data_IF_087853086325
#
_entry.id   IF_087853086325
#
_cell.length_a   1.000
_cell.length_b   1.000
_cell.length_c   1.000
_cell.angle_alpha   90.00
_cell.angle_beta   90.00
_cell.angle_gamma   90.00
#
_symmetry.space_group_name_H-M   'P 1'
#
loop_
_entity.id
_entity.type
_entity.pdbx_description
1 polymer ?
#
# COMPACT_ATOMS: atom_id res chain seq x y z
N UNK A 1 -32.79 -11.14 -13.40
CA UNK A 1 -33.18 -11.30 -12.12
C UNK A 1 -32.57 -12.47 -10.96
N UNK A 2 -31.32 -11.71 -10.90
CA UNK A 2 -29.60 -12.52 -9.80
C UNK A 2 -29.28 -11.37 -9.28
N UNK A 3 -29.41 -11.83 -7.80
CA UNK A 3 -29.02 -11.43 -6.91
C UNK A 3 -27.72 -11.11 -6.58
N UNK A 4 -26.69 -10.34 -6.52
CA UNK A 4 -25.28 -10.69 -5.87
C UNK A 4 -25.15 -10.49 -4.91
N UNK A 5 -25.20 -11.43 -4.00
CA UNK A 5 -25.14 -11.22 -2.38
C UNK A 5 -23.42 -11.37 -2.10
N UNK A 6 -22.82 -10.04 -2.26
CA UNK A 6 -21.96 -9.73 -1.87
C UNK A 6 -21.40 -10.34 -0.43
N UNK A 7 -21.23 -11.14 -0.38
CA UNK A 7 -20.64 -11.54 1.23
C UNK A 7 -19.55 -11.10 1.90
N UNK A 8 -19.25 -9.90 2.16
CA UNK A 8 -18.18 -9.34 3.25
C UNK A 8 -17.58 -10.53 4.00
N UNK A 9 -16.49 -11.36 3.53
CA UNK A 9 -15.69 -12.02 4.75
C UNK A 9 -14.76 -11.00 5.44
N UNK A 10 -15.52 -10.78 6.43
CA UNK A 10 -15.00 -9.94 8.11
C UNK A 10 -13.68 -11.49 7.98
N UNK A 11 -12.43 -11.26 7.77
CA UNK A 11 -11.77 -11.83 7.71
C UNK A 11 -10.97 -11.18 9.15
N UNK A 12 -11.72 -12.17 10.57
CA UNK A 12 -11.19 -11.75 11.98
C UNK A 12 -9.73 -12.49 12.21
N UNK A 13 -8.86 -11.80 12.01
CA UNK A 13 -7.79 -12.74 12.37
C UNK A 13 -7.19 -12.24 13.82
N UNK A 14 -8.06 -12.87 14.66
CA UNK A 14 -7.61 -13.18 16.13
C UNK A 14 -6.54 -14.27 15.89
N UNK A 15 -4.77 -13.79 15.46
CA UNK A 15 -4.14 -14.08 16.47
C UNK A 15 -4.00 -13.70 17.54
N UNK A 16 -4.23 -14.88 18.54
CA UNK A 16 -3.95 -14.92 19.91
C UNK A 16 -2.65 -16.05 19.89
N UNK A 17 -1.37 -14.94 19.38
CA UNK A 17 -0.37 -15.27 20.17
C UNK A 17 -0.12 -15.07 22.19
N UNK A 18 -0.48 -16.16 22.28
CA UNK A 18 0.38 -16.27 23.95
C UNK A 18 1.45 -15.68 24.06
N UNK A 19 2.45 -14.51 23.95
CA UNK A 19 3.68 -14.86 23.97
C UNK A 19 3.88 -14.15 25.68
N UNK A 20 4.35 -15.19 26.25
CA UNK A 20 4.38 -15.02 27.67
C UNK A 20 6.22 -14.42 27.74
N UNK A 21 6.46 -13.52 28.25
CA UNK A 21 7.69 -12.96 28.59
C UNK A 21 8.39 -11.95 27.45
N UNK A 22 8.99 -10.99 28.79
CA UNK A 22 9.42 -9.68 28.44
C UNK A 22 8.46 -8.61 27.43
N UNK A 23 8.61 -7.38 28.09
CA UNK A 23 8.44 -6.05 27.45
C UNK A 23 7.98 -5.85 26.26
N UNK A 24 7.82 -6.91 25.14
CA UNK A 24 8.19 -6.74 23.74
C UNK A 24 6.49 -6.23 23.23
N UNK A 25 6.56 -4.59 22.37
CA UNK A 25 5.36 -4.21 22.42
C UNK A 25 5.19 -4.36 20.82
N UNK A 26 3.89 -5.03 20.44
CA UNK A 26 3.57 -4.80 19.52
C UNK A 26 2.59 -3.80 18.62
N UNK A 27 2.44 -3.58 17.55
CA UNK A 27 1.38 -2.50 17.01
C UNK A 27 1.27 -3.28 15.59
N UNK A 28 -0.36 -3.09 15.27
CA UNK A 28 -0.95 -3.78 14.33
C UNK A 28 -1.70 -2.25 14.08
N UNK A 29 -1.66 -1.58 12.19
CA UNK A 29 -2.09 -0.35 11.84
C UNK A 29 -2.46 -0.43 10.70
N UNK A 30 -3.43 -0.02 10.50
CA UNK A 30 -4.49 0.06 8.63
C UNK A 30 -4.77 1.28 8.63
N UNK A 31 -4.95 1.96 7.59
CA UNK A 31 -4.25 3.25 7.17
C UNK A 31 -5.05 3.17 5.66
N UNK A 32 -5.16 5.07 5.01
CA UNK A 32 -5.24 4.83 4.04
C UNK A 32 -3.72 4.97 2.96
N UNK A 33 -3.76 4.81 1.80
CA UNK A 33 -2.72 5.00 0.66
C UNK A 33 -3.38 5.69 -0.35
N UNK A 34 -2.28 6.81 -0.43
CA UNK A 34 -2.53 7.27 -1.70
C UNK A 34 -0.96 7.64 -2.69
N UNK A 35 -0.94 7.33 -4.12
CA UNK A 35 0.13 7.15 -4.93
C UNK A 35 0.17 8.08 -5.93
N UNK A 36 0.69 8.94 -6.38
CA UNK A 36 1.18 9.08 -7.96
C UNK A 36 1.54 8.67 -8.31
N UNK A 37 1.26 8.23 -9.87
CA UNK A 37 1.87 7.65 -11.11
C UNK A 37 2.05 9.10 -11.74
N UNK A 38 3.41 8.91 -12.22
CA UNK A 38 3.89 10.13 -12.86
C UNK A 38 3.23 9.88 -14.72
N UNK A 39 2.37 11.05 -14.85
CA UNK A 39 1.42 11.43 -16.38
C UNK A 39 0.12 10.05 -15.84
N UNK A 40 -0.31 9.93 -14.68
CA UNK A 40 -1.22 9.09 -14.36
C UNK A 40 -2.21 9.61 -13.25
N UNK A 41 -3.79 9.16 -13.29
CA UNK A 41 -4.30 9.58 -12.05
C UNK A 41 -3.94 9.33 -10.56
N UNK A 42 -4.18 9.57 -9.76
CA UNK A 42 -4.09 9.35 -8.35
C UNK A 42 -4.47 7.66 -7.82
N UNK A 43 -3.55 7.16 -7.61
CA UNK A 43 -3.63 5.51 -7.26
C UNK A 43 -4.13 5.79 -5.82
N UNK A 44 -5.11 5.10 -5.34
CA UNK A 44 -5.61 5.39 -3.64
C UNK A 44 -6.41 3.70 -3.16
N UNK A 45 -5.91 3.30 -2.49
CA UNK A 45 -5.93 1.99 -1.39
C UNK A 45 -5.68 1.98 0.01
N UNK A 46 -5.04 1.41 0.56
CA UNK A 46 -5.11 0.99 1.81
C UNK A 46 -3.60 0.30 2.20
N UNK A 47 -3.34 0.77 3.35
CA UNK A 47 -1.58 0.62 3.72
C UNK A 47 -2.16 -0.75 4.95
N UNK A 48 -1.35 -1.17 5.30
CA UNK A 48 -1.42 -1.78 6.95
C UNK A 48 -0.02 -1.76 7.45
N UNK A 49 0.47 -1.76 8.68
CA UNK A 49 1.55 -2.33 9.25
C UNK A 49 1.74 -2.70 10.37
N UNK A 50 2.69 -3.70 10.63
CA UNK A 50 3.01 -3.97 11.74
C UNK A 50 4.61 -3.90 12.26
N UNK A 51 4.42 -3.62 13.62
CA UNK A 51 5.37 -3.01 13.92
C UNK A 51 5.82 -3.59 15.44
N UNK A 52 7.33 -4.55 15.93
CA UNK A 52 7.53 -4.85 16.62
C UNK A 52 8.88 -3.88 17.71
N UNK A 53 8.85 -4.19 18.61
CA UNK A 53 9.96 -3.23 19.55
C UNK A 53 9.70 -4.18 20.58
N UNK A 54 11.16 -4.02 21.22
CA UNK A 54 11.48 -4.66 22.53
C UNK A 54 11.72 -3.39 23.42
N UNK A 55 12.50 -3.87 24.73
CA UNK A 55 13.17 -2.85 25.72
C UNK A 55 14.49 -2.05 24.54
N UNK A 56 14.72 -1.90 23.48
CA UNK A 56 15.38 -1.41 22.99
C UNK A 56 15.01 -0.13 21.96
N UNK A 57 15.65 1.05 22.54
CA UNK A 57 15.05 1.98 21.24
C UNK A 57 14.78 1.62 19.48
N UNK A 58 15.30 0.69 19.26
CA UNK A 58 15.05 0.05 17.79
C UNK A 58 14.09 -1.10 17.67
N UNK A 59 13.43 -0.81 16.79
CA UNK A 59 12.34 -2.05 16.96
C UNK A 59 12.11 -2.49 14.67
N UNK A 60 11.43 -3.05 14.69
CA UNK A 60 11.01 -3.54 13.53
C UNK A 60 10.17 -3.21 12.64
N UNK A 61 9.77 -2.67 11.63
CA UNK A 61 7.87 -2.32 10.97
C UNK A 61 8.12 -3.31 9.77
N UNK A 62 7.24 -3.85 9.70
CA UNK A 62 6.47 -4.30 7.83
C UNK A 62 5.34 -3.89 7.89
N UNK A 63 5.10 -3.02 6.62
CA UNK A 63 4.71 -2.75 5.59
C UNK A 63 3.99 -3.20 4.53
N UNK A 64 2.99 -3.33 4.26
CA UNK A 64 1.45 -3.67 3.19
C UNK A 64 1.16 -2.50 2.73
N UNK A 65 1.14 -1.95 1.19
CA UNK A 65 0.12 -1.27 0.43
C UNK A 65 -0.74 -1.55 -0.83
N UNK A 66 -1.50 -1.47 -0.77
CA UNK A 66 -2.41 -1.53 -2.33
C UNK A 66 -2.98 -0.44 -2.62
N UNK A 67 -2.52 -0.10 -3.55
CA UNK A 67 -3.36 1.21 -4.81
C UNK A 67 -3.68 0.92 -5.81
N UNK A 68 -4.89 1.19 -6.21
CA UNK A 68 -5.37 1.03 -7.69
C UNK A 68 -5.79 2.40 -8.28
N UNK A 69 -5.84 2.29 -9.16
CA UNK A 69 -6.87 3.61 -9.85
C UNK A 69 -6.83 3.04 -11.47
N UNK A 70 -8.14 3.66 -11.89
CA UNK A 70 -9.22 3.91 -13.21
C UNK A 70 -8.80 4.80 -13.79
N UNK A 71 -8.61 4.90 -15.39
CA UNK A 71 -8.77 5.71 -16.14
C UNK A 71 -9.53 5.22 -17.27
N UNK A 72 -11.29 5.91 -17.58
CA UNK A 72 -11.57 6.18 -18.97
C UNK A 72 -11.84 7.41 -19.66
N UNK A 73 -11.82 6.62 -21.04
CA UNK A 73 -11.74 7.87 -22.20
C UNK A 73 -12.61 7.37 -23.12
N UNK A 74 -13.84 8.31 -23.56
CA UNK A 74 -14.57 7.54 -23.95
C UNK A 74 -14.87 8.76 -25.47
N UNK A 75 -14.11 8.47 -26.75
CA UNK A 75 -13.96 9.33 -27.92
C UNK A 75 -14.95 9.35 -28.51
N UNK A 76 -16.05 8.93 -28.15
CA UNK A 76 -17.92 8.57 -29.18
C UNK A 76 -17.72 7.55 -29.96
N UNK A 77 -16.92 6.44 -30.22
CA UNK A 77 -16.78 5.62 -30.94
C UNK A 77 -16.30 4.22 -30.38
N UNK A 78 -15.45 4.70 -29.18
CA UNK A 78 -15.03 3.56 -28.48
C UNK A 78 -14.57 4.19 -27.21
N UNK A 79 -14.14 3.40 -26.23
CA UNK A 79 -13.77 3.19 -24.94
C UNK A 79 -12.32 3.02 -24.85
N UNK A 80 -11.48 3.91 -24.41
CA UNK A 80 -10.38 3.03 -23.68
C UNK A 80 -10.20 2.99 -22.31
N UNK A 81 -9.71 2.09 -21.75
CA UNK A 81 -10.03 1.82 -20.14
C UNK A 81 -8.31 1.04 -19.53
N UNK A 82 -7.84 2.19 -18.86
CA UNK A 82 -6.43 2.36 -18.30
C UNK A 82 -6.50 1.88 -17.04
N UNK A 83 -6.04 0.52 -16.31
CA UNK A 83 -6.15 -0.12 -14.70
C UNK A 83 -4.97 0.33 -14.43
N UNK A 84 -4.35 0.61 -13.49
CA UNK A 84 -3.05 0.39 -12.82
C UNK A 84 -3.41 -0.08 -11.06
N UNK A 85 -2.82 -0.94 -11.14
CA UNK A 85 -2.37 -1.13 -9.58
C UNK A 85 -1.35 -1.55 -8.87
N UNK A 86 -0.85 -1.18 -7.88
CA UNK A 86 0.10 -1.20 -7.27
C UNK A 86 -0.07 -2.42 -6.15
N UNK A 87 0.91 -3.29 -5.44
CA UNK A 87 1.15 -3.90 -4.30
C UNK A 87 2.44 -3.85 -3.92
N UNK A 88 3.01 -3.03 -2.69
CA UNK A 88 4.15 -3.10 -2.16
C UNK A 88 4.02 -3.78 -0.67
N UNK A 89 5.54 -4.72 -0.77
CA UNK A 89 5.91 -5.19 0.57
C UNK A 89 6.79 -4.73 1.01
N UNK A 90 7.51 -3.79 2.30
CA UNK A 90 8.43 -2.91 2.57
C UNK A 90 8.74 -3.72 4.37
N UNK A 91 9.97 -3.80 4.16
CA UNK A 91 10.88 -3.80 6.26
C UNK A 91 11.72 -3.25 6.02
N UNK A 92 11.87 -2.98 7.47
CA UNK A 92 12.83 -1.73 8.07
C UNK A 92 12.98 -1.84 9.53
N UNK A 93 14.34 -1.38 9.74
CA UNK A 93 14.41 -0.57 11.60
C UNK A 93 12.88 0.74 11.37
N UNK A 94 12.51 0.73 12.92
CA UNK A 94 11.97 1.68 13.35
C UNK A 94 13.06 2.02 14.77
N UNK A 95 12.93 3.37 15.07
CA UNK A 95 14.07 3.96 15.74
C UNK A 95 13.13 4.90 17.10
N UNK A 96 12.52 4.88 18.51
CA UNK A 96 11.99 5.55 19.40
C UNK A 96 12.75 6.52 19.92
N UNK A 97 12.44 8.06 19.36
CA UNK A 97 13.19 9.18 19.94
C UNK A 97 12.79 9.22 21.63
N UNK A 98 11.15 8.84 22.06
CA UNK A 98 10.56 9.21 23.10
C UNK A 98 9.27 7.94 23.09
N UNK A 99 8.74 7.68 24.67
CA UNK A 99 7.27 7.23 24.33
C UNK A 99 6.86 7.67 23.28
N UNK A 100 6.40 8.99 22.83
CA UNK A 100 5.23 9.06 21.85
C UNK A 100 5.48 9.75 20.59
N UNK A 101 7.06 9.10 19.78
CA UNK A 101 7.26 9.34 18.91
C UNK A 101 8.54 8.45 18.49
N UNK A 102 8.53 7.96 17.31
CA UNK A 102 9.10 7.02 16.74
C UNK A 102 9.23 7.53 15.47
N UNK A 103 10.44 7.23 14.20
CA UNK A 103 10.39 7.29 13.09
C UNK A 103 10.74 5.52 12.47
N UNK A 104 11.02 5.84 10.97
CA UNK A 104 11.30 4.71 10.48
C UNK A 104 11.57 4.29 9.24
N UNK A 105 12.59 3.89 8.43
CA UNK A 105 12.91 3.60 7.03
C UNK A 105 12.72 1.98 6.80
N UNK A 106 12.19 1.66 5.63
CA UNK A 106 11.88 0.74 4.73
C UNK A 106 12.34 0.67 3.73
N UNK A 107 12.48 -0.67 3.43
CA UNK A 107 13.48 -1.21 2.05
C UNK A 107 12.57 -2.69 1.38
N UNK A 108 11.95 -2.64 0.50
CA UNK A 108 11.75 -4.00 -0.36
C UNK A 108 11.03 -4.05 -1.66
N UNK A 109 9.96 -4.32 -2.17
CA UNK A 109 9.58 -4.32 -3.31
C UNK A 109 8.19 -3.83 -3.47
N UNK A 110 7.69 -3.41 -4.84
CA UNK A 110 6.79 -3.55 -5.32
C UNK A 110 6.37 -3.70 -6.57
N UNK A 111 5.04 -4.16 -6.72
CA UNK A 111 4.65 -5.05 -8.14
C UNK A 111 3.49 -4.11 -8.46
N UNK A 112 3.92 -3.44 -9.60
CA UNK A 112 2.99 -2.83 -10.61
C UNK A 112 2.46 -3.29 -11.65
N UNK A 113 1.07 -3.16 -11.52
CA UNK A 113 -0.10 -4.04 -12.73
C UNK A 113 -0.36 -2.84 -13.65
N UNK A 114 -0.28 -3.30 -15.26
CA UNK A 114 -1.15 -2.27 -15.84
C UNK A 114 -1.94 -2.76 -16.70
N UNK A 115 -3.29 -2.44 -16.89
CA UNK A 115 -4.47 -3.41 -17.46
C UNK A 115 -4.70 -2.65 -18.65
N UNK A 116 -4.55 -2.59 -20.04
CA UNK A 116 -4.91 -1.70 -20.97
C UNK A 116 -6.30 -2.25 -21.73
N UNK A 117 -6.97 -1.83 -21.82
CA UNK A 117 -8.48 -2.06 -22.78
C UNK A 117 -8.63 -1.07 -23.29
N UNK A 118 -8.93 -1.41 -24.75
CA UNK A 118 -9.43 -0.33 -26.22
C UNK A 118 -10.33 -1.59 -27.32
N UNK A 119 -11.53 -0.97 -27.02
CA UNK A 119 -12.38 -1.56 -27.83
C UNK A 119 -13.36 -0.22 -28.47
N UNK A 120 -14.20 -1.08 -29.90
CA UNK A 120 -14.70 -0.19 -30.42
C UNK A 120 -16.41 -0.73 -30.25
N UNK A 121 -17.50 0.52 -30.56
CA UNK A 121 -18.79 -0.08 -29.87
C UNK A 121 -19.14 -0.67 -31.08
N UNK A 122 -19.10 -0.87 -32.25
CA UNK A 122 -19.26 -1.40 -33.88
C UNK A 122 -18.92 -3.38 -33.71
N UNK A 123 -17.55 -3.46 -32.69
CA UNK A 123 -16.91 -4.78 -32.26
C UNK A 123 -15.88 -5.20 -33.93
N UNK A 124 -15.56 -4.27 -34.13
CA UNK A 124 -15.18 -4.07 -35.29
C UNK A 124 -13.38 -4.25 -34.82
N UNK A 125 -12.75 -3.80 -33.74
CA UNK A 125 -11.51 -3.48 -32.87
C UNK A 125 -11.74 -3.95 -31.57
N UNK A 126 -10.62 -5.48 -31.16
CA UNK A 126 -10.83 -4.98 -29.05
C UNK A 126 -9.12 -5.69 -28.75
N UNK A 127 -8.55 -4.74 -28.40
CA UNK A 127 -7.35 -4.76 -27.51
C UNK A 127 -7.43 -4.80 -26.60
N UNK A 128 -6.50 -6.21 -25.53
CA UNK A 128 -6.12 -6.39 -24.23
C UNK A 128 -4.55 -6.90 -23.96
N UNK A 129 -3.80 -5.44 -23.63
CA UNK A 129 -2.63 -5.87 -23.28
C UNK A 129 -2.38 -5.76 -21.18
N UNK A 130 -1.74 -6.70 -20.86
CA UNK A 130 -1.19 -6.90 -19.30
C UNK A 130 -0.07 -6.58 -19.18
N UNK A 131 0.35 -5.49 -18.52
CA UNK A 131 2.01 -5.78 -17.80
C UNK A 131 2.10 -5.66 -16.47
N UNK A 132 3.24 -6.88 -15.96
CA UNK A 132 3.27 -6.61 -14.97
C UNK A 132 4.67 -6.66 -14.09
N UNK A 133 5.33 -5.83 -13.31
CA UNK A 133 6.58 -5.25 -13.13
C UNK A 133 6.89 -5.42 -11.75
N UNK A 134 7.70 -6.44 -10.95
CA UNK A 134 8.46 -5.86 -9.48
C UNK A 134 9.48 -5.20 -9.55
N UNK A 135 9.46 -4.02 -8.61
CA UNK A 135 10.76 -3.26 -8.98
C UNK A 135 11.14 -3.51 -7.30
N UNK A 136 12.39 -2.67 -6.85
CA UNK A 136 13.01 -1.89 -5.37
C UNK A 136 11.96 -0.73 -5.12
N UNK A 137 11.59 -1.36 -3.88
CA UNK A 137 10.93 0.47 -3.20
C UNK A 137 11.44 0.16 -2.12
N UNK A 138 11.10 1.87 -1.88
CA UNK A 138 11.58 2.18 0.11
C UNK A 138 10.30 3.25 0.51
N UNK A 139 10.62 3.18 2.03
CA UNK A 139 9.55 3.96 2.79
C UNK A 139 10.70 4.79 3.98
N UNK A 140 9.59 5.62 3.97
CA UNK A 140 10.07 6.72 5.38
C UNK A 140 9.03 6.95 6.00
N UNK A 141 8.77 7.07 7.00
CA UNK A 141 7.93 7.90 7.81
C UNK A 141 8.32 7.93 9.62
N UNK A 142 7.17 8.59 9.70
CA UNK A 142 6.99 8.19 11.40
C UNK A 142 5.68 8.11 11.87
N UNK A 143 5.82 7.85 13.81
CA UNK A 143 4.61 7.30 13.85
C UNK A 143 4.97 7.89 15.44
N UNK A 144 3.34 8.54 15.64
CA UNK A 144 3.29 9.17 17.72
C UNK A 144 2.77 8.10 17.92
N UNK A 145 2.40 8.30 19.24
CA UNK A 145 1.68 7.25 20.03
C UNK A 145 1.31 8.32 20.86
N UNK A 146 -0.24 8.83 20.54
CA UNK A 146 -0.28 9.77 21.85
C UNK A 146 -1.34 9.45 23.04
N UNK A 147 -1.05 8.23 23.19
CA UNK A 147 -1.43 7.42 24.47
C UNK A 147 -1.08 5.82 23.65
N UNK A 148 -0.45 5.01 25.59
CA UNK A 148 0.04 3.70 25.36
C UNK A 148 -0.08 2.96 24.31
N UNK A 149 -2.07 2.55 23.99
CA UNK A 149 -2.71 1.39 22.96
C UNK A 149 -2.87 2.26 21.82
N UNK A 150 -3.10 3.41 21.18
CA UNK A 150 -3.25 4.43 20.32
C UNK A 150 -1.43 4.49 19.40
N UNK A 151 -1.27 4.52 18.51
CA UNK A 151 -0.14 4.70 17.32
C UNK A 151 -0.97 5.24 16.06
N UNK A 152 -0.81 6.49 15.80
CA UNK A 152 -0.86 7.32 14.61
C UNK A 152 0.49 7.38 13.93
N UNK A 153 0.11 6.77 12.35
CA UNK A 153 1.66 6.93 11.67
C UNK A 153 1.17 8.03 10.00
N UNK A 154 2.14 8.33 9.68
CA UNK A 154 2.32 8.84 8.70
C UNK A 154 3.71 8.54 7.70
N UNK A 155 3.47 7.82 6.37
CA UNK A 155 4.74 7.58 5.61
C UNK A 155 4.41 7.73 4.05
N UNK A 156 5.90 7.91 3.46
CA UNK A 156 5.76 7.70 2.36
C UNK A 156 6.86 7.05 1.58
N UNK A 157 5.96 6.77 0.71
CA UNK A 157 6.58 5.32 -0.15
C UNK A 157 7.10 5.99 -1.51
N UNK A 158 8.60 5.01 -2.43
CA UNK A 158 8.31 5.36 -3.58
C UNK A 158 9.05 3.94 -4.29
N UNK A 159 9.09 3.78 -5.45
CA UNK A 159 9.72 3.13 -6.23
C UNK A 159 9.79 3.92 -7.76
N UNK A 160 10.55 3.02 -8.83
CA UNK A 160 10.64 3.45 -10.01
C UNK A 160 10.57 2.27 -10.82
N UNK A 161 9.49 2.76 -11.38
CA UNK A 161 9.67 1.27 -12.69
C UNK A 161 10.00 1.59 -13.98
N UNK A 162 10.56 0.62 -14.77
CA UNK A 162 11.70 0.83 -16.20
C UNK A 162 10.30 0.03 -17.20
N UNK A 163 10.02 1.11 -17.98
CA UNK A 163 9.31 0.11 -18.85
C UNK A 163 9.86 0.46 -20.06
N UNK A 164 10.88 -0.74 -21.23
CA UNK A 164 11.40 -0.41 -22.41
C UNK A 164 12.13 0.94 -23.01
N UNK A 165 12.60 1.36 -21.84
CA UNK A 165 13.24 2.90 -22.05
C UNK A 165 13.05 4.09 -21.79
N UNK A 166 12.03 3.95 -21.36
CA UNK A 166 11.11 4.77 -20.37
C UNK A 166 10.79 4.72 -18.64
N UNK A 167 11.26 5.72 -17.57
CA UNK A 167 11.11 5.17 -16.45
C UNK A 167 10.02 6.16 -15.41
N UNK A 168 8.95 5.31 -15.12
CA UNK A 168 7.75 6.34 -14.37
C UNK A 168 8.24 5.51 -12.61
N UNK A 169 7.83 7.10 -12.29
CA UNK A 169 8.17 7.32 -10.65
C UNK A 169 7.00 6.81 -9.92
N UNK A 170 6.90 6.25 -8.92
CA UNK A 170 5.49 6.19 -8.14
C UNK A 170 6.43 6.59 -7.11
N UNK A 171 5.28 7.42 -6.30
CA UNK A 171 5.64 7.86 -4.97
C UNK A 171 4.11 8.35 -4.50
N UNK A 172 4.26 8.05 -3.10
CA UNK A 172 2.83 7.58 -2.30
C UNK A 172 3.54 8.38 -1.02
N UNK A 173 1.89 8.73 -0.27
CA UNK A 173 2.02 8.61 1.25
C UNK A 173 1.07 8.14 1.94
N UNK A 174 1.29 7.24 2.92
CA UNK A 174 -0.03 6.69 3.73
C UNK A 174 0.13 7.46 5.32
N UNK A 175 -1.33 7.37 5.46
CA UNK A 175 -1.51 7.83 7.22
C UNK A 175 -2.24 6.56 7.65
N UNK A 176 -2.11 6.69 8.61
CA UNK A 176 -2.88 5.08 9.82
C UNK A 176 -2.98 5.62 11.28
N UNK A 177 -4.06 4.46 11.78
CA UNK A 177 -3.90 4.31 12.95
C UNK A 177 -3.94 2.74 13.58
N UNK A 178 -3.21 2.86 14.80
CA UNK A 178 -2.99 1.08 15.32
C UNK A 178 -3.26 1.15 16.25
N UNK A 179 -3.09 -0.03 16.85
CA UNK A 179 -3.40 -0.62 18.25
C UNK A 179 -2.27 -0.87 19.22
N UNK A 180 -1.62 -1.07 20.21
CA UNK A 180 -0.30 -1.10 20.58
C UNK A 180 -0.88 -2.06 21.89
N UNK A 181 -0.33 -3.42 21.89
CA UNK A 181 -0.06 -4.25 23.00
C UNK A 181 0.42 -5.01 23.52
#
# INVERSE_FOLDING_TARGET
MIQNIIRGAIFTCALGVSINTVAAQHTVSVGYAQTKAEDFKDLKGVNAQYRFENESPVGVVVSASYVSGDDKSNYGYGVEEAEVKSFSLLAGPAYRFNEYVSAYALAGFANVKSDYSDYEFDGSYSYSSSLSKTEFAYGVGVAVNPVENVSVHVGYEGTKVKFEGESAKLNGFNIGVGYRF
#
